data_IF_610203842071
#
_entry.id   IF_610203842071
#
_cell.length_a   1.000
_cell.length_b   1.000
_cell.length_c   1.000
_cell.angle_alpha   90.00
_cell.angle_beta   90.00
_cell.angle_gamma   90.00
#
_symmetry.space_group_name_H-M   'P 1'
#
loop_
_entity.id
_entity.type
_entity.pdbx_description
1 polymer ?
#
# COMPACT_ATOMS: atom_id res chain seq x y z
N UNK A 1 -13.00 16.55 14.78
CA UNK A 1 -14.02 16.61 14.04
C UNK A 1 -16.04 16.68 14.58
N UNK A 2 -16.27 16.04 15.23
CA UNK A 2 -17.92 17.01 15.66
C UNK A 2 -17.00 17.99 16.31
N UNK A 3 -16.68 18.76 16.82
CA UNK A 3 -16.52 19.75 17.23
C UNK A 3 -15.92 21.09 15.96
N UNK A 4 -15.71 20.64 14.76
CA UNK A 4 -15.20 21.26 13.67
C UNK A 4 -16.49 21.92 13.25
N UNK A 5 -16.70 23.19 13.04
CA UNK A 5 -18.09 24.14 12.99
C UNK A 5 -19.09 23.81 11.46
N UNK A 6 -17.76 23.66 10.51
CA UNK A 6 -18.53 23.04 8.93
C UNK A 6 -18.49 22.07 8.35
N UNK A 7 -17.56 21.14 9.39
CA UNK A 7 -17.78 19.35 9.27
C UNK A 7 -19.10 19.20 8.72
N UNK A 8 -19.20 18.31 7.01
CA UNK A 8 -20.41 17.59 7.31
C UNK A 8 -20.87 16.24 7.07
N UNK A 9 -19.61 15.37 8.56
CA UNK A 9 -19.13 14.54 8.10
C UNK A 9 -18.95 14.27 9.89
N UNK A 10 -19.90 15.20 10.65
CA UNK A 10 -19.22 15.11 12.08
C UNK A 10 -20.24 13.92 12.88
N UNK A 11 -21.15 12.90 12.38
CA UNK A 11 -21.11 11.75 12.83
C UNK A 11 -20.80 10.66 12.02
N UNK A 12 -19.30 10.82 11.32
CA UNK A 12 -18.89 9.63 10.77
C UNK A 12 -18.39 8.29 11.76
N UNK A 13 -19.24 7.71 11.66
CA UNK A 13 -19.04 6.34 12.40
C UNK A 13 -18.64 5.10 11.71
N UNK A 14 -17.01 4.81 12.10
CA UNK A 14 -16.63 3.87 11.29
C UNK A 14 -17.07 2.15 11.95
N UNK A 15 -17.97 1.71 11.85
CA UNK A 15 -18.20 0.40 11.72
C UNK A 15 -17.13 -0.74 11.52
N UNK A 16 -16.76 -1.29 12.90
CA UNK A 16 -15.36 -2.29 12.17
C UNK A 16 -15.40 -3.01 13.57
N UNK A 17 -15.10 -4.32 13.17
CA UNK A 17 -15.07 -5.23 14.49
C UNK A 17 -13.39 -5.23 14.83
N UNK A 18 -12.48 -4.59 14.50
CA UNK A 18 -11.57 -4.03 14.86
C UNK A 18 -10.84 -2.95 14.29
N UNK A 19 -10.10 -1.87 15.35
CA UNK A 19 -8.96 -1.03 14.21
C UNK A 19 -8.74 -0.63 13.19
N UNK A 20 -8.57 0.35 12.58
CA UNK A 20 -8.11 0.19 10.88
C UNK A 20 -7.16 1.14 10.53
N UNK A 21 -5.70 1.09 10.01
CA UNK A 21 -5.29 1.95 10.00
C UNK A 21 -5.67 2.99 8.32
N UNK A 22 -5.03 3.85 8.63
CA UNK A 22 -5.19 5.04 7.17
C UNK A 22 -4.91 4.41 5.89
N UNK A 23 -5.57 3.87 5.24
CA UNK A 23 -5.58 3.78 3.66
C UNK A 23 -4.45 4.48 3.00
N UNK A 24 -4.20 5.78 2.91
CA UNK A 24 -3.31 6.87 2.80
C UNK A 24 -1.85 6.86 3.58
N UNK A 25 -1.57 5.86 3.83
CA UNK A 25 -0.12 5.66 4.69
C UNK A 25 0.17 4.46 4.69
N UNK A 26 -0.04 3.74 3.64
CA UNK A 26 -0.16 2.52 3.50
C UNK A 26 1.39 2.27 3.21
N UNK A 27 2.22 2.80 2.43
CA UNK A 27 3.23 2.66 2.16
C UNK A 27 4.46 2.78 3.22
N UNK A 28 3.90 3.78 3.85
CA UNK A 28 4.80 4.27 5.57
C UNK A 28 4.44 3.26 6.29
N UNK A 29 3.21 2.24 6.29
CA UNK A 29 3.05 1.58 6.70
C UNK A 29 3.83 -0.26 6.48
N UNK A 30 3.76 0.17 5.33
CA UNK A 30 4.45 -1.12 5.11
C UNK A 30 6.06 -1.25 4.85
N UNK A 31 6.20 -0.19 4.98
CA UNK A 31 7.60 0.04 4.84
C UNK A 31 8.38 -0.44 6.36
N UNK A 32 7.79 -0.15 7.27
CA UNK A 32 7.68 -0.32 8.65
C UNK A 32 8.28 -2.09 9.11
N UNK A 33 7.29 -2.99 8.36
CA UNK A 33 6.90 -4.23 8.97
C UNK A 33 8.30 -4.89 8.12
N UNK A 34 8.53 -6.12 9.00
CA UNK A 34 10.31 -7.12 9.02
C UNK A 34 9.95 -7.54 7.08
N UNK A 35 9.80 -6.89 6.68
CA UNK A 35 9.57 -7.85 4.96
C UNK A 35 11.09 -8.32 4.77
N UNK A 36 10.55 -9.37 4.57
CA UNK A 36 11.69 -10.96 4.17
C UNK A 36 11.23 -11.89 3.64
N UNK A 37 11.94 -12.67 2.33
CA UNK A 37 11.16 -13.93 1.54
C UNK A 37 10.18 -15.13 2.58
N UNK A 38 8.69 -14.87 2.11
CA UNK A 38 7.57 -15.51 2.28
C UNK A 38 6.87 -14.63 3.17
N UNK A 39 7.24 -13.59 3.73
CA UNK A 39 6.73 -12.50 4.77
C UNK A 39 5.11 -12.39 3.68
N UNK A 40 4.00 -12.45 5.03
CA UNK A 40 2.72 -12.04 4.70
C UNK A 40 2.41 -11.12 5.86
N UNK A 41 1.65 -10.39 5.33
CA UNK A 41 0.61 -8.98 6.12
C UNK A 41 -0.83 -8.65 5.69
N UNK A 42 -1.47 -9.09 6.51
CA UNK A 42 -3.44 -8.78 6.73
C UNK A 42 -3.42 -7.74 7.65
N UNK A 43 -3.70 -6.69 6.60
CA UNK A 43 -4.15 -5.15 7.60
C UNK A 43 -5.25 -4.93 7.15
N UNK A 44 -6.18 -4.35 8.05
CA UNK A 44 -7.03 -3.42 7.90
C UNK A 44 -6.87 -2.39 7.73
N UNK A 45 -7.06 -1.88 6.38
CA UNK A 45 -7.20 -0.88 6.23
C UNK A 45 -8.50 0.20 6.36
N UNK A 46 -8.67 1.50 6.23
CA UNK A 46 -10.04 1.72 5.85
C UNK A 46 -9.44 3.40 4.87
N UNK A 47 -10.05 3.86 3.91
CA UNK A 47 -9.79 4.61 2.58
C UNK A 47 -11.08 6.12 3.25
N UNK A 48 -10.46 7.01 4.10
CA UNK A 48 -11.08 8.21 4.69
C UNK A 48 -11.68 8.58 2.80
N UNK A 49 -13.32 9.22 2.88
CA UNK A 49 -14.01 9.43 1.95
C UNK A 49 -14.04 8.54 0.49
N UNK A 50 -13.63 7.09 1.03
CA UNK A 50 -13.84 5.75 -0.18
C UNK A 50 -15.23 5.19 0.02
N UNK A 51 -16.27 4.82 -0.85
CA UNK A 51 -17.34 4.21 -1.15
C UNK A 51 -17.12 2.87 0.06
N UNK A 52 -15.84 1.98 0.49
CA UNK A 52 -16.25 1.00 1.35
C UNK A 52 -15.45 1.22 2.47
N UNK A 53 -16.44 0.22 3.34
CA UNK A 53 -16.06 0.40 5.03
C UNK A 53 -14.56 0.17 5.05
N UNK A 54 -13.66 -0.04 6.21
CA UNK A 54 -12.49 -0.86 6.34
C UNK A 54 -12.48 -2.27 6.03
N UNK A 55 -11.48 -2.70 5.15
CA UNK A 55 -11.47 -3.98 4.91
C UNK A 55 -10.05 -4.35 4.97
N UNK A 56 -9.47 -5.80 5.58
CA UNK A 56 -8.46 -6.54 5.31
C UNK A 56 -7.82 -6.82 4.22
N UNK A 57 -6.50 -6.24 3.62
CA UNK A 57 -5.81 -6.63 2.51
C UNK A 57 -4.83 -7.25 2.86
N UNK A 58 -4.11 -8.36 1.79
CA UNK A 58 -3.15 -9.39 2.04
C UNK A 58 -1.82 -8.84 1.05
N UNK A 59 -0.92 -8.42 1.76
CA UNK A 59 0.24 -7.88 1.28
C UNK A 59 1.52 -9.10 1.28
N UNK A 60 1.68 -9.54 0.35
CA UNK A 60 2.43 -10.35 0.46
C UNK A 60 4.30 -10.15 -0.53
N UNK A 61 5.37 -10.53 0.27
CA UNK A 61 6.50 -10.59 -0.05
C UNK A 61 7.01 -11.62 -1.26
N UNK A 62 6.52 -11.66 -2.75
CA UNK A 62 6.44 -12.89 -3.20
C UNK A 62 7.94 -12.58 -4.11
N UNK A 63 8.97 -12.29 -3.70
CA UNK A 63 10.60 -12.36 -4.31
C UNK A 63 11.63 -10.93 -3.98
N UNK A 64 12.51 -11.47 -4.72
CA UNK A 64 13.33 -9.98 -5.23
C UNK A 64 13.50 -9.67 -6.30
N UNK A 65 13.83 -8.63 -6.45
CA UNK A 65 14.15 -7.98 -7.84
C UNK A 65 15.38 -6.87 -7.43
N UNK A 66 16.02 -6.85 -8.41
CA UNK A 66 17.37 -5.99 -8.75
C UNK A 66 16.56 -4.35 -9.83
N UNK A 67 16.72 -3.18 -9.17
CA UNK A 67 16.23 -2.45 -10.16
C UNK A 67 16.80 -1.21 -10.40
N UNK A 68 17.33 -0.38 -11.66
CA UNK A 68 18.06 0.63 -11.93
C UNK A 68 17.82 1.56 -10.83
N UNK A 69 18.46 2.52 -10.35
CA UNK A 69 18.58 3.53 -9.69
C UNK A 69 19.58 4.66 -9.94
N UNK A 70 19.55 5.81 -9.56
CA UNK A 70 20.53 6.78 -10.17
C UNK A 70 21.77 6.19 -9.41
N UNK A 71 22.33 5.69 -8.23
CA UNK A 71 23.55 4.89 -7.37
C UNK A 71 23.79 3.85 -8.32
N UNK A 72 22.88 3.14 -9.35
CA UNK A 72 23.35 1.84 -9.70
C UNK A 72 22.34 0.75 -8.89
N UNK A 73 22.63 -0.43 -8.97
CA UNK A 73 21.49 -1.26 -8.80
C UNK A 73 20.65 -1.42 -7.44
N UNK A 74 19.62 -1.35 -7.39
CA UNK A 74 18.73 -1.64 -6.28
C UNK A 74 18.07 -2.66 -5.69
N UNK A 75 18.66 -3.25 -4.86
CA UNK A 75 18.32 -4.97 -4.53
C UNK A 75 17.21 -4.44 -3.33
N UNK A 76 15.39 -5.19 -4.14
CA UNK A 76 14.37 -4.94 -3.16
C UNK A 76 13.67 -6.07 -3.17
N UNK A 77 12.91 -6.25 -2.05
CA UNK A 77 12.04 -6.77 -1.73
C UNK A 77 10.66 -6.61 -2.84
N UNK A 78 10.02 -7.58 -3.26
CA UNK A 78 8.88 -7.49 -3.84
C UNK A 78 7.72 -7.90 -3.53
N UNK A 79 6.36 -6.77 -3.08
CA UNK A 79 5.72 -7.24 -2.42
C UNK A 79 4.52 -6.78 -3.14
N UNK A 80 3.61 -7.51 -2.85
CA UNK A 80 2.14 -7.46 -4.18
C UNK A 80 1.24 -7.49 -3.32
N UNK A 81 -0.09 -7.11 -3.83
CA UNK A 81 -1.54 -6.90 -3.25
C UNK A 81 -2.44 -6.93 -4.62
N UNK A 82 -3.75 -7.55 -4.28
CA UNK A 82 -4.86 -7.30 -5.12
C UNK A 82 -5.96 -6.38 -4.41
N UNK A 83 -5.46 -5.65 -3.65
CA UNK A 83 -6.69 -5.22 -2.85
C UNK A 83 -8.04 -5.55 -2.41
N UNK A 84 -8.20 -6.86 -2.62
CA UNK A 84 -9.11 -7.75 -3.10
C UNK A 84 -10.30 -7.45 -4.23
N UNK A 85 -9.92 -7.10 -5.36
CA UNK A 85 -10.14 -7.39 -6.39
C UNK A 85 -9.73 -8.17 -7.32
N UNK A 86 -10.50 -9.08 -7.85
CA UNK A 86 -10.47 -9.98 -8.45
C UNK A 86 -9.43 -9.38 -10.23
N UNK A 87 -8.24 -9.95 -10.90
CA UNK A 87 -7.71 -9.71 -11.51
C UNK A 87 -6.91 -8.44 -11.58
N UNK A 88 -6.62 -8.09 -10.70
CA UNK A 88 -5.97 -6.70 -10.21
C UNK A 88 -4.59 -7.13 -9.37
N UNK A 89 -3.84 -6.65 -9.63
CA UNK A 89 -2.51 -6.88 -8.77
C UNK A 89 -1.47 -5.35 -8.52
N UNK A 90 -0.96 -5.16 -7.26
CA UNK A 90 -0.65 -4.24 -7.59
C UNK A 90 1.01 -4.57 -7.04
N UNK A 91 2.11 -3.79 -7.46
CA UNK A 91 3.36 -4.53 -7.05
C UNK A 91 4.24 -3.14 -6.80
N UNK A 92 4.84 -3.65 -5.89
CA UNK A 92 5.58 -2.69 -4.93
C UNK A 92 7.05 -3.16 -4.55
N UNK A 93 8.31 -2.06 -4.80
CA UNK A 93 9.64 -2.52 -4.78
C UNK A 93 10.37 -1.82 -3.60
N UNK A 94 10.76 -2.56 -2.54
CA UNK A 94 10.82 -1.67 -1.15
C UNK A 94 12.80 -2.01 -0.79
N UNK A 95 13.33 -1.17 -1.18
CA UNK A 95 14.47 -1.22 -1.32
C UNK A 95 15.51 -1.80 -0.08
N UNK A 96 15.99 -3.19 -0.18
CA UNK A 96 16.26 -4.10 0.86
C UNK A 96 16.99 -2.89 1.94
N UNK A 97 18.21 -2.15 1.58
CA UNK A 97 18.73 -1.54 2.80
C UNK A 97 18.05 -0.63 3.57
N UNK A 98 16.78 0.16 2.91
CA UNK A 98 16.68 1.13 3.97
C UNK A 98 15.38 1.08 4.01
N UNK A 99 14.74 -0.15 3.43
CA UNK A 99 12.79 -0.18 2.96
C UNK A 99 12.34 0.74 2.80
N UNK A 100 12.90 1.69 2.13
CA UNK A 100 12.13 2.56 1.54
C UNK A 100 11.26 2.28 -0.34
N UNK A 101 10.30 2.47 0.05
CA UNK A 101 9.67 2.10 -1.84
C UNK A 101 10.13 3.03 -2.99
N UNK A 102 10.83 2.31 -3.84
CA UNK A 102 11.58 2.80 -4.86
C UNK A 102 10.53 2.86 -6.40
N UNK A 103 9.29 1.92 -6.22
CA UNK A 103 8.40 2.13 -7.41
C UNK A 103 7.55 1.06 -6.68
N UNK A 104 5.85 1.40 -7.34
CA UNK A 104 5.00 0.56 -7.23
C UNK A 104 4.53 1.08 -8.81
N UNK A 105 3.83 -0.11 -9.02
CA UNK A 105 3.40 -0.52 -10.55
C UNK A 105 1.81 -0.77 -10.03
N UNK A 106 0.60 -0.62 -10.80
CA UNK A 106 -0.54 -0.31 -10.30
C UNK A 106 -1.01 -0.95 -12.07
N UNK A 107 -2.45 -1.39 -12.00
CA UNK A 107 -3.09 -1.37 -12.92
C UNK A 107 -4.03 -0.27 -13.13
N UNK A 108 -4.24 0.48 -14.40
CA UNK A 108 -4.84 1.56 -15.01
C UNK A 108 -6.01 1.64 -16.01
N UNK A 109 -6.18 0.39 -15.67
CA UNK A 109 -7.04 -0.09 -17.14
C UNK A 109 -6.81 -0.29 -18.25
N UNK A 110 -7.22 -0.69 -19.35
CA UNK A 110 -7.02 -1.75 -20.45
C UNK A 110 -5.52 -1.81 -20.81
N UNK A 111 -5.02 -2.54 -20.16
CA UNK A 111 -3.30 -2.95 -20.18
C UNK A 111 -2.46 -1.54 -20.07
N UNK A 112 -3.16 -0.83 -19.17
CA UNK A 112 -2.31 0.29 -18.65
C UNK A 112 -1.55 0.37 -17.84
N UNK A 113 -0.69 0.25 -17.01
CA UNK A 113 0.14 0.36 -15.65
C UNK A 113 0.41 1.62 -15.86
N UNK A 114 0.04 2.36 -14.33
CA UNK A 114 0.11 3.53 -13.59
C UNK A 114 1.63 3.32 -12.86
N UNK A 115 2.81 3.79 -13.21
CA UNK A 115 4.32 3.70 -12.37
C UNK A 115 4.38 5.01 -11.74
N UNK A 116 3.91 4.52 -9.96
CA UNK A 116 4.93 5.71 -9.20
C UNK A 116 6.44 5.11 -9.04
N UNK A 117 7.25 5.95 -8.92
CA UNK A 117 8.77 6.26 -8.71
C UNK A 117 9.18 7.24 -7.82
N UNK A 118 10.13 6.62 -7.17
CA UNK A 118 10.90 7.81 -6.00
C UNK A 118 12.17 8.08 -7.62
N UNK A 119 11.89 9.32 -7.89
CA UNK A 119 13.14 9.98 -8.83
C UNK A 119 13.62 11.01 -7.31
N UNK A 120 14.95 10.27 -7.47
CA UNK A 120 16.58 11.45 -6.52
C UNK A 120 16.97 11.88 -7.52
#
# INVERSE_FOLDING_TARGET
MKELADSIHKDLVLNSPEPSFNFETDIETLRALPLAEGYEASINFYHPGGQQGPARYLFKVTGSASIPGPGGMIECWVVTTDYNRPGYVATFWFAKGSQLMVRQDSPAGEGKVLVKTLID
#
